data_IF_795074766692
#
_entry.id   IF_795074766692
#
_cell.length_a   1.000
_cell.length_b   1.000
_cell.length_c   1.000
_cell.angle_alpha   90.00
_cell.angle_beta   90.00
_cell.angle_gamma   90.00
#
_symmetry.space_group_name_H-M   'P 1'
#
loop_
_entity.id
_entity.type
_entity.pdbx_description
1 polymer ?
#
# COMPACT_ATOMS: atom_id res chain seq x y z
N UNK A 1 19.78 -9.37 -5.59
CA UNK A 1 20.45 -8.37 -4.71
C UNK A 1 20.21 -6.86 -5.49
N UNK A 2 19.34 -5.70 -4.73
CA UNK A 2 18.84 -4.83 -5.41
C UNK A 2 20.58 -3.86 -5.08
N UNK A 3 20.33 -2.96 -6.21
CA UNK A 3 21.51 -1.92 -6.03
C UNK A 3 21.14 -0.86 -5.23
N UNK A 4 22.40 -0.26 -5.02
CA UNK A 4 22.02 1.39 -4.07
C UNK A 4 21.78 1.92 -4.76
N UNK A 5 21.41 2.44 -6.27
CA UNK A 5 20.30 3.15 -6.62
C UNK A 5 18.78 2.52 -6.69
N UNK A 6 18.77 1.14 -6.48
CA UNK A 6 17.06 0.44 -6.02
C UNK A 6 16.51 1.08 -5.00
N UNK A 7 17.67 0.71 -3.92
CA UNK A 7 17.55 1.17 -2.66
C UNK A 7 16.97 2.44 -2.25
N UNK A 8 17.91 3.27 -2.87
CA UNK A 8 16.94 4.90 -2.85
C UNK A 8 15.86 5.05 -3.31
N UNK A 9 15.81 4.66 -4.75
CA UNK A 9 14.32 4.71 -4.86
C UNK A 9 13.14 4.17 -4.50
N UNK A 10 13.71 2.66 -3.98
CA UNK A 10 12.13 2.11 -2.81
C UNK A 10 12.38 2.84 -1.47
N UNK A 11 13.22 3.87 -0.62
CA UNK A 11 13.38 4.15 0.07
C UNK A 11 12.35 5.60 0.40
N UNK A 12 12.30 6.24 -1.17
CA UNK A 12 11.46 7.18 -1.26
C UNK A 12 10.25 6.96 -1.38
N UNK A 13 9.96 5.52 -2.42
CA UNK A 13 8.61 5.25 -2.46
C UNK A 13 7.91 4.90 -1.06
N UNK A 14 8.96 4.26 -0.35
CA UNK A 14 8.33 4.13 1.26
C UNK A 14 8.06 5.39 2.04
N UNK A 15 8.79 5.91 1.97
CA UNK A 15 8.59 7.58 2.70
C UNK A 15 6.92 8.04 2.12
N UNK A 16 6.86 7.64 0.74
CA UNK A 16 5.59 8.73 0.18
C UNK A 16 4.34 7.54 0.61
N UNK A 17 4.82 6.38 0.84
CA UNK A 17 3.74 5.57 1.48
C UNK A 17 3.41 5.65 2.85
N UNK A 18 4.27 6.37 3.81
CA UNK A 18 4.39 6.50 5.23
C UNK A 18 3.02 7.83 5.21
N UNK A 19 3.24 8.53 4.19
CA UNK A 19 2.52 9.51 4.07
C UNK A 19 1.15 10.13 3.69
N UNK A 20 1.01 8.93 2.84
CA UNK A 20 -0.15 8.18 3.16
C UNK A 20 -1.02 7.70 3.98
N UNK A 21 -0.24 6.72 4.65
CA UNK A 21 -0.77 6.15 6.25
C UNK A 21 -1.00 7.33 7.12
N UNK A 22 0.05 8.43 7.39
CA UNK A 22 -0.17 9.55 7.95
C UNK A 22 -1.42 10.30 7.62
N UNK A 23 -2.11 10.64 6.48
CA UNK A 23 -3.27 10.92 5.81
C UNK A 23 -4.69 10.19 6.12
N UNK A 24 -4.27 8.80 5.94
CA UNK A 24 -5.55 8.26 6.32
C UNK A 24 -5.36 8.45 7.91
N UNK A 25 -4.34 8.08 8.88
CA UNK A 25 -4.49 8.21 9.60
C UNK A 25 -4.81 9.57 10.56
N UNK A 26 -4.73 10.53 10.03
CA UNK A 26 -5.30 12.28 10.43
C UNK A 26 -6.89 11.86 10.31
N UNK A 27 -7.18 12.05 8.88
CA UNK A 27 -8.72 11.83 8.48
C UNK A 27 -9.84 11.00 8.91
N UNK A 28 -8.93 9.85 9.72
CA UNK A 28 -9.97 8.72 9.92
C UNK A 28 -10.81 8.75 10.85
N UNK A 29 -10.46 9.46 11.73
CA UNK A 29 -11.65 10.07 13.15
C UNK A 29 -12.18 11.14 12.92
N UNK A 30 -12.52 11.83 11.66
CA UNK A 30 -13.78 12.67 11.42
C UNK A 30 -14.75 12.03 11.06
N UNK A 31 -15.76 12.10 11.86
CA UNK A 31 -17.09 11.23 11.25
C UNK A 31 -17.60 12.11 10.14
N UNK A 32 -17.12 13.65 9.88
CA UNK A 32 -17.67 14.60 8.57
C UNK A 32 -17.08 13.59 7.51
N UNK A 33 -15.53 13.47 7.79
CA UNK A 33 -14.97 13.06 6.43
C UNK A 33 -15.42 12.25 5.65
N UNK A 34 -15.74 12.54 4.59
CA UNK A 34 -15.68 11.22 3.26
C UNK A 34 -15.43 10.13 3.80
N UNK A 35 -15.66 8.87 3.38
CA UNK A 35 -14.83 7.57 3.53
C UNK A 35 -13.84 7.86 1.65
N UNK A 36 -13.74 8.16 1.03
CA UNK A 36 -13.14 8.17 -0.04
C UNK A 36 -11.67 8.53 -0.17
N UNK A 37 -11.62 9.83 0.62
CA UNK A 37 -10.01 10.39 0.87
C UNK A 37 -9.46 9.08 1.95
N UNK A 38 -9.83 8.60 2.67
CA UNK A 38 -9.26 7.83 4.22
C UNK A 38 -9.36 6.66 2.99
N UNK A 39 -9.99 5.88 2.44
CA UNK A 39 -10.12 4.57 1.54
C UNK A 39 -8.71 5.07 0.44
N UNK A 40 -9.13 6.10 -0.24
CA UNK A 40 -7.76 6.20 -1.43
C UNK A 40 -5.94 6.11 -0.91
N UNK A 41 -6.12 7.25 0.71
CA UNK A 41 -4.68 7.22 1.20
C UNK A 41 -4.41 5.99 1.77
N UNK A 42 -5.59 4.98 2.48
CA UNK A 42 -5.11 3.28 2.95
C UNK A 42 -4.65 2.70 1.44
N UNK A 43 -5.28 2.64 0.43
CA UNK A 43 -4.85 1.95 -0.70
C UNK A 43 -3.24 2.30 -1.42
N UNK A 44 -3.11 3.44 -1.14
CA UNK A 44 -2.15 3.56 -1.97
C UNK A 44 -0.94 3.86 -1.21
N UNK A 45 -1.07 3.66 0.53
CA UNK A 45 -0.25 3.07 1.50
C UNK A 45 0.14 1.93 1.37
N UNK A 46 -0.47 0.87 0.83
CA UNK A 46 -0.58 -0.55 0.61
C UNK A 46 0.15 -0.50 -0.36
N UNK A 47 -0.46 0.02 -1.71
CA UNK A 47 0.26 -0.47 -3.01
C UNK A 47 1.74 0.34 -2.74
N UNK A 48 2.11 1.50 -2.31
CA UNK A 48 3.10 1.55 -2.74
C UNK A 48 4.43 0.90 -1.61
N UNK A 49 3.78 0.42 0.01
CA UNK A 49 4.71 -0.90 0.36
C UNK A 49 4.74 -1.94 0.06
N UNK A 50 4.11 -2.57 -1.02
CA UNK A 50 3.96 -3.92 -1.60
C UNK A 50 4.91 -3.56 -3.13
N UNK A 51 5.03 -2.81 -3.81
CA UNK A 51 5.76 -2.10 -4.84
C UNK A 51 7.46 -1.99 -4.41
N UNK A 52 7.39 -1.12 -3.40
CA UNK A 52 8.80 -0.91 -2.61
C UNK A 52 9.54 -2.76 -2.12
N UNK A 53 8.76 -3.73 -1.84
CA UNK A 53 8.94 -4.78 -1.20
C UNK A 53 9.35 -5.66 -2.56
N UNK A 54 8.45 -5.73 -3.82
CA UNK A 54 8.84 -6.05 -5.03
C UNK A 54 10.21 -5.56 -5.18
N UNK A 55 10.45 -4.59 -5.11
CA UNK A 55 11.45 -3.23 -5.76
C UNK A 55 12.97 -4.29 -5.12
N UNK A 56 12.61 -4.42 -3.89
CA UNK A 56 13.96 -4.95 -2.80
C UNK A 56 14.53 -5.86 -2.98
N UNK A 57 13.33 -6.96 -3.40
CA UNK A 57 12.93 -8.62 -3.79
C UNK A 57 13.70 -8.63 -5.24
N UNK A 58 13.94 -7.83 -5.86
CA UNK A 58 14.67 -7.89 -7.10
C UNK A 58 13.38 -8.61 -8.39
N UNK A 59 12.20 -8.33 -7.94
CA UNK A 59 10.98 -8.74 -8.82
C UNK A 59 10.75 -7.14 -9.65
N UNK A 60 10.95 -7.33 -11.17
CA UNK A 60 10.69 -6.23 -11.98
C UNK A 60 9.08 -6.67 -12.09
N UNK A 61 8.28 -5.18 -11.91
CA UNK A 61 6.57 -4.86 -12.19
C UNK A 61 6.38 -3.78 -13.21
N UNK A 62 4.86 -3.98 -13.75
CA UNK A 62 4.66 -3.11 -14.72
C UNK A 62 4.22 -1.79 -13.70
N UNK A 63 4.09 -1.02 -15.29
CA UNK A 63 3.69 0.31 -14.03
C UNK A 63 1.95 0.38 -13.93
N UNK A 64 1.78 -0.07 -12.69
CA UNK A 64 0.20 -0.14 -12.22
C UNK A 64 -0.21 0.13 -11.19
N UNK A 65 -1.40 0.40 -11.00
CA UNK A 65 -1.83 0.68 -9.43
C UNK A 65 -2.88 -0.66 -9.40
N UNK A 66 -2.89 -1.63 -10.37
CA UNK A 66 -3.43 -3.02 -9.62
C UNK A 66 -3.36 -2.98 -8.57
N UNK A 67 -3.59 -3.14 -7.27
CA UNK A 67 -2.93 -4.11 -5.90
C UNK A 67 -3.30 -5.34 -6.23
N UNK A 68 -4.41 -6.01 -6.36
CA UNK A 68 -4.18 -7.59 -6.83
C UNK A 68 -3.41 -8.29 -7.30
N UNK A 69 -3.29 -7.28 -8.49
CA UNK A 69 -1.86 -7.88 -9.57
C UNK A 69 -0.52 -7.72 -8.70
N UNK A 70 -0.49 -7.01 -8.49
CA UNK A 70 1.18 -6.87 -7.46
C UNK A 70 1.54 -7.61 -6.13
N UNK A 71 0.00 -8.10 -5.59
CA UNK A 71 -0.24 -9.07 -4.30
C UNK A 71 0.17 -10.32 -5.13
N UNK A 72 -0.58 -10.81 -5.84
CA UNK A 72 -0.12 -11.96 -6.67
C UNK A 72 0.71 -12.29 -6.88
N UNK A 73 1.79 -11.16 -7.55
CA UNK A 73 3.27 -11.30 -7.99
C UNK A 73 3.97 -11.53 -7.08
N UNK A 74 3.92 -11.01 -6.02
CA UNK A 74 4.67 -10.68 -4.95
C UNK A 74 4.74 -12.70 -4.43
N UNK A 75 3.24 -13.29 -4.01
CA UNK A 75 3.35 -14.32 -4.03
C UNK A 75 3.75 -15.89 -4.80
N UNK A 76 3.70 -15.29 -6.06
CA UNK A 76 4.47 -16.05 -7.56
C UNK A 76 6.13 -15.80 -6.92
N UNK A 77 6.70 -14.93 -6.48
CA UNK A 77 7.94 -14.94 -6.14
C UNK A 77 8.41 -15.33 -4.77
N UNK A 78 7.26 -15.83 -4.14
CA UNK A 78 7.58 -16.78 -2.36
C UNK A 78 7.79 -15.62 -1.25
N UNK A 79 7.40 -14.51 -1.53
CA UNK A 79 7.55 -13.23 -0.92
C UNK A 79 6.31 -13.67 0.09
N UNK A 80 6.97 -13.84 1.31
CA UNK A 80 6.18 -13.61 2.45
C UNK A 80 5.33 -12.29 2.86
N UNK A 81 4.06 -12.83 3.32
CA UNK A 81 3.52 -11.70 3.56
C UNK A 81 2.36 -12.04 4.79
N UNK A 82 1.74 -11.42 5.66
CA UNK A 82 0.67 -11.49 6.40
C UNK A 82 -0.46 -11.49 5.61
N UNK A 83 -1.46 -12.77 6.28
CA UNK A 83 -2.94 -12.80 5.56
C UNK A 83 -3.42 -11.60 5.37
N UNK A 84 -3.62 -10.63 6.57
CA UNK A 84 -4.09 -9.43 6.38
C UNK A 84 -3.52 -8.83 4.79
N UNK A 85 -2.61 -8.25 4.68
CA UNK A 85 -1.60 -8.25 3.28
C UNK A 85 -2.69 -9.06 2.37
N UNK A 86 -2.52 -10.13 2.09
CA UNK A 86 -2.58 -11.28 1.22
C UNK A 86 -4.04 -10.77 0.62
N UNK A 87 -4.78 -10.30 1.35
CA UNK A 87 -6.23 -9.88 1.13
C UNK A 87 -6.67 -8.52 0.68
N UNK A 88 -5.95 -7.99 1.28
CA UNK A 88 -5.92 -6.34 0.68
C UNK A 88 -6.60 -5.77 -0.50
N UNK A 89 -6.84 -6.80 -1.57
CA UNK A 89 -7.14 -6.31 -2.78
C UNK A 89 -8.70 -5.58 -2.51
N UNK A 90 -9.38 -5.84 -1.61
CA UNK A 90 -10.51 -5.01 -1.08
C UNK A 90 -10.45 -3.61 -0.82
N UNK A 91 -9.64 -3.07 -1.04
CA UNK A 91 -8.76 -2.03 -1.20
C UNK A 91 -8.88 -1.07 -2.48
N UNK A 92 -9.31 -2.45 -3.62
CA UNK A 92 -9.23 -1.80 -4.72
C UNK A 92 -10.05 -0.43 -5.19
N UNK A 93 -11.43 -0.34 -4.64
CA UNK A 93 -12.32 0.21 -4.92
C UNK A 93 -11.99 1.55 -4.66
N UNK A 94 -11.36 1.83 -3.51
CA UNK A 94 -10.94 3.02 -2.87
C UNK A 94 -9.85 4.23 -3.75
N UNK A 95 -9.37 3.44 -4.92
CA UNK A 95 -8.37 3.67 -5.92
C UNK A 95 -9.18 5.35 -6.62
N UNK A 96 -8.60 6.38 -5.99
CA UNK A 96 -9.29 7.55 -6.98
C UNK A 96 -9.55 7.26 -8.29
N UNK A 97 -8.55 6.97 -9.23
CA UNK A 97 -8.39 7.07 -10.79
C UNK A 97 -9.96 6.20 -11.20
N UNK A 98 -10.75 5.29 -10.05
CA UNK A 98 -11.91 4.72 -10.79
C UNK A 98 -13.40 5.34 -10.82
N UNK A 99 -13.19 6.74 -9.88
CA UNK A 99 -14.76 7.28 -9.69
C UNK A 99 -14.43 8.82 -10.01
N UNK A 100 -15.91 8.80 -11.16
CA UNK A 100 -15.66 10.02 -11.74
C UNK A 100 -17.16 10.26 -11.12
N UNK A 101 -17.54 9.67 -10.59
CA UNK A 101 -19.41 10.23 -10.35
C UNK A 101 -19.57 10.20 -8.58
N UNK A 102 -20.54 10.02 -8.19
CA UNK A 102 -20.70 9.76 -6.94
C UNK A 102 -21.08 8.73 -6.29
N UNK A 103 -21.57 7.70 -7.00
CA UNK A 103 -22.09 6.37 -6.84
C UNK A 103 -21.91 5.82 -5.13
N UNK A 104 -22.52 5.34 -4.66
CA UNK A 104 -22.37 5.09 -3.33
C UNK A 104 -21.20 3.50 -3.73
N UNK A 105 -20.30 3.70 -2.59
CA UNK A 105 -19.22 2.62 -2.82
C UNK A 105 -19.76 1.82 -0.98
N UNK A 106 -19.31 1.18 -0.72
CA UNK A 106 -19.78 0.35 0.20
C UNK A 106 -18.97 1.36 1.34
N UNK A 107 -19.56 1.04 2.53
CA UNK A 107 -18.70 2.13 3.43
C UNK A 107 -17.40 1.37 4.27
N UNK A 108 -16.52 2.24 4.12
CA UNK A 108 -14.99 1.63 4.41
C UNK A 108 -15.24 1.13 5.83
N UNK A 109 -14.40 0.31 6.27
CA UNK A 109 -13.84 -0.07 7.62
C UNK A 109 -12.70 0.46 7.82
N UNK A 110 -12.86 2.00 8.21
CA UNK A 110 -11.76 3.13 8.64
C UNK A 110 -10.83 1.84 9.27
N UNK A 111 -11.11 1.36 10.35
CA UNK A 111 -10.23 0.75 11.91
C UNK A 111 -9.44 -0.27 10.46
N UNK A 112 -10.02 -1.06 9.84
CA UNK A 112 -9.23 -2.17 8.97
C UNK A 112 -8.18 -1.56 7.93
N UNK A 113 -8.88 -0.77 7.26
CA UNK A 113 -7.86 0.30 6.17
C UNK A 113 -6.87 0.35 6.99
N UNK A 114 -7.12 1.23 7.88
CA UNK A 114 -5.42 1.71 8.77
C UNK A 114 -4.40 0.61 9.25
N UNK A 115 -5.61 -0.26 10.02
CA UNK A 115 -4.49 -1.78 9.96
C UNK A 115 -3.88 -2.15 9.07
N UNK A 116 -4.44 -2.38 8.21
CA UNK A 116 -3.45 -3.35 6.82
C UNK A 116 -2.70 -2.18 6.55
N UNK A 117 -3.08 -0.75 6.22
CA UNK A 117 -1.89 -0.27 5.63
C UNK A 117 -0.62 0.14 6.99
N UNK A 118 -1.14 0.40 7.93
CA UNK A 118 0.15 0.63 9.07
C UNK A 118 0.79 -1.29 8.73
N UNK A 119 0.21 -2.56 8.79
CA UNK A 119 1.18 -3.78 8.53
C UNK A 119 1.94 -3.32 7.49
N UNK A 120 1.39 -3.11 6.12
CA UNK A 120 2.47 -2.93 4.89
C UNK A 120 3.80 -1.92 5.06
N UNK A 121 3.49 -0.30 5.80
CA UNK A 121 4.13 0.12 5.93
C UNK A 121 5.29 -0.79 6.89
N UNK A 122 5.06 -1.23 7.91
CA UNK A 122 5.77 -1.59 9.42
C UNK A 122 6.57 -2.97 8.07
N UNK A 123 5.93 -3.89 7.21
CA UNK A 123 6.51 -4.68 6.29
C UNK A 123 7.45 -4.24 5.74
N UNK A 124 7.41 -2.89 4.92
CA UNK A 124 8.08 -2.69 3.75
C UNK A 124 9.56 -2.11 4.48
N UNK A 125 9.45 -1.28 5.41
CA UNK A 125 10.03 -0.80 6.77
C UNK A 125 11.52 -1.66 6.64
N UNK A 126 10.79 -2.77 7.43
CA UNK A 126 11.69 -3.97 7.68
C UNK A 126 12.84 -4.44 7.01
N UNK A 127 11.85 -4.82 5.70
CA UNK A 127 12.88 -5.25 4.49
C UNK A 127 13.97 -4.33 4.17
N UNK A 128 13.48 -3.08 4.05
CA UNK A 128 14.15 -1.83 3.88
C UNK A 128 15.75 -1.59 4.35
N UNK A 129 15.27 -1.57 6.10
CA UNK A 129 16.44 -1.68 6.98
C UNK A 129 17.51 -2.65 6.99
N UNK A 130 16.55 -3.93 6.52
CA UNK A 130 17.41 -5.00 6.84
C UNK A 130 18.73 -4.99 5.71
N UNK A 131 18.10 -4.31 3.85
CA UNK A 131 18.94 -4.14 2.56
C UNK A 131 19.62 -2.90 2.68
N UNK A 132 19.61 -1.98 3.81
CA UNK A 132 20.45 -0.62 4.20
C UNK A 132 21.45 -1.03 5.25
N UNK A 133 20.88 -2.16 6.05
CA UNK A 133 22.07 -2.82 7.05
C UNK A 133 23.03 -3.67 6.74
#
# INVERSE_FOLDING_TARGET
MPTPEQIEVAGSLARLAAIDLATAEKLAPDPEMDDRPVGFHAQQAVEKAVKVVLMLEGVDFPKTHDLEYLIVLAEKHSIAMEPELESASWLTPWAADFRYDDAPIETLDRKRAIAVANAAITWCHELLDEKQG
#
